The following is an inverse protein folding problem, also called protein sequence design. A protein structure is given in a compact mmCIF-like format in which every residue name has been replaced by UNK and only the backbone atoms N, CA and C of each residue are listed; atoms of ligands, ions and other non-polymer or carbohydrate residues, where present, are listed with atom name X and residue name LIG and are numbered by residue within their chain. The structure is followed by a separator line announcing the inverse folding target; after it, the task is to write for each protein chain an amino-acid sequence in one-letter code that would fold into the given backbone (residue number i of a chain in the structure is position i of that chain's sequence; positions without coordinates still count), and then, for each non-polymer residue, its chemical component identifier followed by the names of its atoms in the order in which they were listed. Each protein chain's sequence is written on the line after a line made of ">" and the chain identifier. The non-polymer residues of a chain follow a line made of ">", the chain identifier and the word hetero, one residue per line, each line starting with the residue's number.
data_IF_512832720490
#
_entry.id   IF_512832720490
#
_cell.length_a   1.000
_cell.length_b   1.000
_cell.length_c   1.000
_cell.angle_alpha   90.00
_cell.angle_beta   90.00
_cell.angle_gamma   90.00
#
_symmetry.space_group_name_H-M   'P 1'
#
loop_
_entity.id
_entity.type
_entity.pdbx_description
1 polymer ?
2 water ?
#
# COMPACT_ATOMS: atom_id res chain seq x y z
N UNK A 1 -19.80 -4.40 -16.07
CA UNK A 1 -20.26 -5.78 -16.44
C UNK A 1 -19.51 -6.72 -15.53
N UNK A 2 -19.94 -7.97 -15.48
CA UNK A 2 -19.45 -8.86 -14.41
C UNK A 2 -17.94 -8.79 -14.21
N UNK A 3 -17.51 -8.17 -13.12
CA UNK A 3 -16.07 -8.13 -12.91
C UNK A 3 -15.65 -9.58 -12.69
N UNK A 4 -14.45 -9.94 -13.18
CA UNK A 4 -13.86 -11.29 -13.05
C UNK A 4 -13.65 -11.59 -11.65
N UNK A 5 -13.61 -12.85 -11.34
CA UNK A 5 -13.82 -13.21 -9.97
C UNK A 5 -12.78 -12.71 -9.02
N UNK A 6 -11.53 -12.65 -9.49
CA UNK A 6 -10.40 -12.38 -8.59
C UNK A 6 -10.50 -10.95 -8.12
N UNK A 7 -11.12 -10.11 -8.91
CA UNK A 7 -11.42 -8.73 -8.51
C UNK A 7 -12.39 -8.62 -7.33
N UNK A 8 -13.02 -9.74 -7.00
CA UNK A 8 -14.09 -9.85 -6.01
C UNK A 8 -13.60 -10.77 -4.97
N UNK A 9 -13.36 -12.00 -5.41
CA UNK A 9 -12.75 -13.00 -4.56
C UNK A 9 -11.60 -12.42 -3.71
N UNK A 10 -10.72 -11.64 -4.31
CA UNK A 10 -9.48 -11.31 -3.63
C UNK A 10 -9.48 -10.21 -2.61
N UNK A 11 -10.67 -9.69 -2.28
CA UNK A 11 -10.83 -8.61 -1.31
C UNK A 11 -11.16 -9.19 0.02
N UNK A 12 -10.70 -8.51 1.06
CA UNK A 12 -10.99 -8.90 2.42
C UNK A 12 -12.40 -8.42 2.68
N UNK A 13 -13.26 -9.28 3.25
CA UNK A 13 -14.64 -8.90 3.53
C UNK A 13 -14.78 -7.60 4.34
N UNK A 14 -13.87 -7.35 5.29
CA UNK A 14 -13.96 -6.06 5.98
C UNK A 14 -13.54 -4.85 5.15
N UNK A 15 -12.97 -5.00 3.97
CA UNK A 15 -12.73 -3.81 3.17
C UNK A 15 -13.62 -3.61 1.98
N UNK A 16 -14.77 -4.25 1.98
CA UNK A 16 -15.71 -4.11 0.89
C UNK A 16 -16.40 -2.77 0.91
N UNK A 17 -16.49 -2.16 -0.27
CA UNK A 17 -17.17 -0.89 -0.39
C UNK A 17 -18.44 -1.10 -1.15
N UNK A 18 -19.50 -0.84 -0.44
CA UNK A 18 -20.81 -0.88 -1.03
C UNK A 18 -20.94 -0.45 -2.45
N UNK A 19 -21.74 -1.20 -3.17
CA UNK A 19 -22.13 -0.85 -4.50
C UNK A 19 -23.63 -1.17 -4.68
N UNK A 20 -24.25 -0.43 -5.59
CA UNK A 20 -25.62 -0.72 -5.94
C UNK A 20 -26.49 -0.05 -4.93
N UNK A 21 -27.76 0.12 -5.26
CA UNK A 21 -28.73 0.63 -4.31
C UNK A 21 -29.15 -0.50 -3.42
N UNK A 22 -29.79 -0.18 -2.31
CA UNK A 22 -30.21 -1.27 -1.39
C UNK A 22 -31.42 -2.14 -1.94
N UNK A 23 -31.21 -3.47 -1.90
CA UNK A 23 -32.11 -4.45 -2.47
C UNK A 23 -31.84 -4.75 -3.94
N UNK A 24 -30.71 -4.32 -4.47
CA UNK A 24 -30.36 -4.56 -5.87
C UNK A 24 -30.15 -6.08 -5.94
N UNK A 25 -30.45 -6.71 -7.07
CA UNK A 25 -30.43 -8.18 -7.08
C UNK A 25 -29.04 -8.67 -7.46
N UNK A 26 -28.77 -9.98 -7.45
CA UNK A 26 -27.49 -10.46 -7.93
C UNK A 26 -27.18 -9.87 -9.29
N UNK A 27 -28.06 -10.08 -10.25
CA UNK A 27 -27.78 -9.68 -11.60
C UNK A 27 -27.57 -8.20 -11.73
N UNK A 28 -28.38 -7.38 -11.06
CA UNK A 28 -28.19 -5.96 -11.25
C UNK A 28 -26.86 -5.54 -10.65
N UNK A 29 -26.42 -6.21 -9.63
CA UNK A 29 -25.18 -5.85 -9.01
C UNK A 29 -24.07 -6.20 -9.99
N UNK A 30 -23.93 -7.48 -10.35
CA UNK A 30 -22.92 -7.92 -11.31
C UNK A 30 -22.92 -7.04 -12.53
N UNK A 31 -24.09 -6.81 -13.14
CA UNK A 31 -24.16 -5.95 -14.36
C UNK A 31 -23.95 -4.44 -14.18
N UNK A 32 -24.13 -3.97 -12.96
CA UNK A 32 -23.66 -2.68 -12.60
C UNK A 32 -22.13 -2.61 -12.63
N UNK A 33 -21.44 -3.73 -12.83
CA UNK A 33 -20.00 -3.68 -12.76
C UNK A 33 -19.46 -3.98 -11.38
N UNK A 34 -20.31 -4.48 -10.46
CA UNK A 34 -19.89 -4.86 -9.10
C UNK A 34 -19.93 -6.34 -8.75
N UNK A 35 -19.59 -6.62 -7.50
CA UNK A 35 -19.48 -7.99 -7.11
C UNK A 35 -20.59 -8.37 -6.14
N UNK A 36 -21.23 -9.51 -6.40
CA UNK A 36 -22.23 -10.01 -5.47
C UNK A 36 -21.68 -11.15 -4.67
N UNK A 37 -21.81 -11.12 -3.36
CA UNK A 37 -21.57 -12.37 -2.64
C UNK A 37 -22.47 -12.43 -1.41
N UNK A 38 -23.13 -13.58 -1.23
CA UNK A 38 -24.14 -13.69 -0.18
C UNK A 38 -23.75 -14.66 0.86
N UNK A 39 -22.47 -15.00 0.87
CA UNK A 39 -21.97 -15.94 1.85
C UNK A 39 -21.20 -15.38 3.03
N UNK A 40 -20.95 -14.08 3.08
CA UNK A 40 -20.27 -13.62 4.24
C UNK A 40 -21.26 -12.65 4.82
N UNK A 41 -21.57 -12.81 6.12
CA UNK A 41 -22.55 -11.99 6.85
C UNK A 41 -21.93 -10.77 7.31
N UNK A 42 -22.77 -9.81 7.62
CA UNK A 42 -22.28 -8.56 8.17
C UNK A 42 -21.54 -7.56 7.28
N UNK A 43 -21.32 -7.89 6.00
CA UNK A 43 -20.58 -7.02 5.11
C UNK A 43 -21.42 -6.78 3.87
N UNK A 44 -21.06 -5.76 3.05
CA UNK A 44 -21.82 -5.55 1.82
C UNK A 44 -21.72 -6.80 0.98
N UNK A 45 -22.86 -7.17 0.40
CA UNK A 45 -23.00 -8.30 -0.48
C UNK A 45 -22.85 -7.83 -1.92
N UNK A 46 -23.02 -6.54 -2.14
CA UNK A 46 -22.81 -6.00 -3.46
C UNK A 46 -21.77 -4.89 -3.31
N UNK A 47 -20.54 -5.16 -3.68
CA UNK A 47 -19.47 -4.29 -3.40
C UNK A 47 -18.69 -4.00 -4.63
N UNK A 48 -17.86 -2.97 -4.62
CA UNK A 48 -17.03 -2.60 -5.75
C UNK A 48 -15.86 -3.52 -5.91
N UNK A 49 -15.49 -3.85 -7.18
CA UNK A 49 -14.34 -4.79 -7.40
C UNK A 49 -12.90 -4.13 -7.35
N UNK A 50 -11.85 -4.95 -7.21
CA UNK A 50 -10.47 -4.49 -7.27
C UNK A 50 -10.31 -3.98 -8.68
N UNK A 51 -9.37 -3.07 -8.85
CA UNK A 51 -9.04 -2.47 -10.15
C UNK A 51 -8.51 -3.62 -10.96
N UNK A 52 -8.81 -3.67 -12.24
CA UNK A 52 -8.38 -4.84 -12.98
C UNK A 52 -6.93 -4.77 -13.38
N UNK A 53 -6.44 -5.86 -13.91
CA UNK A 53 -5.09 -5.89 -14.43
C UNK A 53 -5.15 -6.71 -15.71
N UNK A 54 -4.04 -6.72 -16.45
CA UNK A 54 -3.86 -7.48 -17.72
C UNK A 54 -4.00 -8.96 -17.46
N UNK A 55 -3.38 -9.39 -16.39
CA UNK A 55 -3.51 -10.73 -15.95
C UNK A 55 -4.20 -10.81 -14.55
N UNK A 56 -5.05 -11.80 -14.38
CA UNK A 56 -5.77 -11.91 -13.14
C UNK A 56 -4.89 -12.46 -12.02
N UNK A 57 -3.67 -12.89 -12.34
CA UNK A 57 -2.82 -13.39 -11.28
C UNK A 57 -2.26 -12.17 -10.61
N UNK A 58 -2.43 -11.01 -11.21
CA UNK A 58 -1.81 -9.82 -10.65
C UNK A 58 -2.72 -9.01 -9.81
N UNK A 59 -3.94 -9.52 -9.62
CA UNK A 59 -5.06 -8.75 -9.04
C UNK A 59 -4.99 -9.08 -7.54
N UNK A 60 -4.88 -8.09 -6.65
CA UNK A 60 -4.91 -8.32 -5.19
C UNK A 60 -5.08 -6.98 -4.55
N UNK A 61 -5.12 -6.94 -3.24
CA UNK A 61 -5.23 -5.64 -2.59
C UNK A 61 -3.78 -5.14 -2.47
N UNK A 62 -3.57 -3.86 -2.78
CA UNK A 62 -2.29 -3.17 -2.69
C UNK A 62 -1.47 -3.70 -1.54
N UNK A 63 -2.08 -4.00 -0.42
CA UNK A 63 -1.31 -4.46 0.74
C UNK A 63 -0.84 -5.90 0.65
N UNK A 64 -1.41 -6.70 -0.21
CA UNK A 64 -0.98 -8.06 -0.24
C UNK A 64 0.23 -8.22 -1.20
N UNK A 65 0.63 -7.11 -1.85
CA UNK A 65 1.71 -7.07 -2.83
C UNK A 65 3.02 -7.38 -2.10
N UNK A 66 3.70 -8.47 -2.50
CA UNK A 66 5.08 -8.72 -2.05
C UNK A 66 6.02 -8.20 -3.17
N UNK A 67 6.97 -7.37 -2.79
CA UNK A 67 7.92 -6.81 -3.74
C UNK A 67 8.72 -7.85 -4.54
N UNK A 68 8.86 -7.60 -5.81
CA UNK A 68 9.61 -8.51 -6.62
C UNK A 68 10.68 -7.79 -7.42
N UNK A 69 10.57 -6.46 -7.55
CA UNK A 69 11.56 -5.63 -8.28
C UNK A 69 12.45 -4.78 -7.37
N UNK A 70 12.85 -3.59 -7.77
CA UNK A 70 13.71 -2.79 -6.93
C UNK A 70 13.39 -1.41 -7.36
N UNK A 71 13.70 -0.37 -6.55
CA UNK A 71 13.35 1.00 -6.95
C UNK A 71 13.82 1.30 -8.35
N UNK A 72 12.87 1.60 -9.22
CA UNK A 72 13.15 1.90 -10.61
C UNK A 72 13.14 0.75 -11.61
N UNK A 73 12.77 -0.47 -11.21
CA UNK A 73 12.87 -1.64 -12.10
C UNK A 73 11.87 -1.44 -13.19
N UNK A 74 12.33 -1.63 -14.44
CA UNK A 74 11.53 -1.44 -15.67
C UNK A 74 10.38 -2.43 -15.80
N UNK A 75 9.36 -2.04 -16.54
CA UNK A 75 8.24 -2.96 -16.64
C UNK A 75 8.58 -4.25 -17.35
N UNK A 76 9.56 -4.13 -18.26
CA UNK A 76 10.22 -5.21 -19.02
C UNK A 76 11.11 -6.06 -18.12
N UNK A 77 11.93 -5.43 -17.35
CA UNK A 77 12.66 -6.26 -16.42
C UNK A 77 11.82 -6.93 -15.35
N UNK A 78 10.82 -6.23 -14.79
CA UNK A 78 9.82 -6.82 -13.90
C UNK A 78 9.07 -8.03 -14.53
N UNK A 79 8.61 -7.94 -15.78
CA UNK A 79 8.09 -9.12 -16.48
C UNK A 79 9.00 -10.38 -16.67
N UNK A 80 10.29 -10.14 -16.89
CA UNK A 80 11.34 -11.16 -17.08
C UNK A 80 11.43 -12.09 -15.92
N UNK A 81 11.14 -11.58 -14.72
CA UNK A 81 11.19 -12.47 -13.55
C UNK A 81 9.81 -12.95 -13.22
N UNK A 82 8.92 -12.78 -14.18
CA UNK A 82 7.57 -13.22 -14.09
C UNK A 82 6.90 -12.66 -12.91
N UNK A 83 6.95 -11.34 -12.87
CA UNK A 83 6.33 -10.61 -11.80
C UNK A 83 5.29 -9.65 -12.37
N UNK A 84 4.38 -9.14 -11.52
CA UNK A 84 3.45 -8.10 -11.96
C UNK A 84 4.00 -6.66 -11.84
N UNK A 85 3.46 -5.75 -12.62
CA UNK A 85 3.91 -4.37 -12.66
C UNK A 85 2.69 -3.46 -12.75
N UNK A 86 2.71 -2.40 -11.95
CA UNK A 86 1.58 -1.52 -11.81
C UNK A 86 2.12 -0.24 -11.28
N UNK A 87 2.11 0.84 -12.07
CA UNK A 87 2.68 2.12 -11.58
C UNK A 87 1.67 3.20 -11.08
N UNK A 88 0.43 2.76 -10.83
CA UNK A 88 -0.69 3.63 -10.50
C UNK A 88 -0.81 4.18 -9.04
N UNK A 89 -0.35 3.42 -8.05
CA UNK A 89 -0.41 3.84 -6.66
C UNK A 89 1.06 4.12 -6.39
N UNK A 90 1.33 5.27 -5.78
CA UNK A 90 2.67 5.66 -5.37
C UNK A 90 2.96 5.05 -4.05
N UNK A 91 4.24 4.82 -3.79
CA UNK A 91 4.65 4.47 -2.45
C UNK A 91 4.46 3.09 -1.98
N UNK A 92 4.21 2.22 -2.98
CA UNK A 92 4.12 0.73 -2.86
C UNK A 92 4.89 0.07 -3.99
N UNK A 93 5.19 -1.26 -3.88
CA UNK A 93 5.94 -2.04 -4.88
C UNK A 93 5.30 -1.93 -6.23
N UNK A 94 6.02 -1.40 -7.22
CA UNK A 94 5.50 -1.38 -8.56
C UNK A 94 5.69 -2.70 -9.27
N UNK A 95 6.48 -3.60 -8.68
CA UNK A 95 6.76 -4.94 -9.19
C UNK A 95 6.58 -5.92 -8.09
N UNK A 96 5.62 -6.79 -8.22
CA UNK A 96 5.21 -7.62 -7.09
C UNK A 96 4.90 -9.01 -7.62
N UNK A 97 4.92 -10.01 -6.77
CA UNK A 97 4.55 -11.36 -7.23
C UNK A 97 3.05 -11.59 -7.51
N UNK A 98 2.75 -12.35 -8.55
CA UNK A 98 1.34 -12.59 -8.86
C UNK A 98 0.88 -13.70 -7.96
N UNK A 99 -0.41 -13.94 -7.87
CA UNK A 99 -0.85 -15.11 -7.11
C UNK A 99 -1.75 -15.97 -7.93
N UNK A 100 -1.49 -17.27 -7.91
CA UNK A 100 -2.25 -18.20 -8.74
C UNK A 100 -3.77 -18.03 -8.58
N UNK A 101 -4.37 -17.69 -9.71
CA UNK A 101 -5.78 -17.42 -9.83
C UNK A 101 -6.49 -18.73 -9.65
N UNK A 102 -7.08 -18.95 -8.48
CA UNK A 102 -7.59 -20.27 -8.18
C UNK A 102 -8.44 -20.16 -6.92
N UNK A 103 -7.88 -19.48 -5.93
CA UNK A 103 -8.64 -18.96 -4.80
C UNK A 103 -9.91 -18.14 -5.33
N UNK A 104 -9.77 -17.61 -6.54
CA UNK A 104 -10.77 -16.82 -7.23
C UNK A 104 -12.14 -17.44 -7.59
N UNK A 105 -13.12 -17.20 -6.72
CA UNK A 105 -14.53 -17.60 -6.93
C UNK A 105 -15.46 -16.37 -6.87
N UNK A 106 -16.76 -16.59 -6.99
CA UNK A 106 -17.73 -15.54 -6.66
C UNK A 106 -18.38 -15.80 -5.32
N UNK B 1 16.72 20.74 8.57
CA UNK B 1 15.43 20.26 7.99
C UNK B 1 15.82 18.81 7.86
N UNK B 2 16.35 18.30 8.95
CA UNK B 2 16.80 16.95 8.99
C UNK B 2 15.61 16.02 9.36
N UNK B 3 15.42 14.94 8.58
CA UNK B 3 14.31 13.97 8.73
C UNK B 3 14.25 13.52 10.15
N UNK B 4 13.09 13.50 10.76
CA UNK B 4 13.09 12.90 12.05
C UNK B 4 13.48 11.52 11.70
N UNK B 5 14.08 10.87 12.66
CA UNK B 5 14.64 9.55 12.54
C UNK B 5 13.72 8.46 11.98
N UNK B 6 12.51 8.30 12.50
CA UNK B 6 11.68 7.18 12.09
C UNK B 6 11.48 7.21 10.57
N UNK B 7 11.61 8.39 9.97
CA UNK B 7 11.47 8.57 8.52
C UNK B 7 12.62 7.97 7.69
N UNK B 8 13.71 7.68 8.38
CA UNK B 8 14.92 7.18 7.79
C UNK B 8 15.04 5.70 8.10
N UNK B 9 15.01 5.42 9.40
CA UNK B 9 15.06 4.07 9.97
C UNK B 9 13.89 3.12 9.55
N UNK B 10 12.73 3.63 9.17
CA UNK B 10 11.63 2.72 9.04
C UNK B 10 11.38 2.22 7.63
N UNK B 11 12.35 2.40 6.72
CA UNK B 11 12.27 1.77 5.39
C UNK B 11 13.44 0.81 5.08
N UNK B 12 13.12 -0.41 4.67
CA UNK B 12 14.13 -1.41 4.30
C UNK B 12 15.24 -0.76 3.42
N UNK B 13 16.50 -0.94 3.80
CA UNK B 13 17.62 -0.43 3.00
C UNK B 13 17.37 -0.57 1.51
N UNK B 14 16.82 -1.71 1.16
CA UNK B 14 16.62 -2.11 -0.23
C UNK B 14 15.58 -1.30 -0.94
N UNK B 15 14.67 -0.68 -0.22
CA UNK B 15 13.78 0.16 -0.95
C UNK B 15 14.16 1.61 -0.78
N UNK B 16 15.47 1.88 -0.71
CA UNK B 16 15.98 3.24 -0.64
C UNK B 16 16.18 3.87 -1.98
N UNK B 17 15.79 5.13 -2.10
CA UNK B 17 15.90 5.90 -3.30
C UNK B 17 16.97 6.93 -3.07
N UNK B 18 17.83 7.07 -4.05
CA UNK B 18 19.01 7.88 -3.91
C UNK B 18 18.57 9.32 -3.66
N UNK B 19 19.25 9.98 -2.76
CA UNK B 19 19.05 11.40 -2.61
C UNK B 19 20.46 12.02 -2.64
N UNK B 20 20.69 13.06 -3.45
CA UNK B 20 22.00 13.74 -3.40
C UNK B 20 23.06 13.34 -4.40
N UNK B 21 24.33 13.54 -4.08
CA UNK B 21 25.36 13.30 -5.07
C UNK B 21 26.40 12.39 -4.50
N UNK B 22 27.03 11.62 -5.38
CA UNK B 22 28.05 10.67 -4.90
C UNK B 22 29.07 11.38 -4.02
N UNK B 23 29.27 10.89 -2.81
CA UNK B 23 30.26 11.51 -1.99
C UNK B 23 29.70 12.80 -1.41
N UNK B 24 28.36 12.92 -1.32
CA UNK B 24 27.73 14.00 -0.58
C UNK B 24 28.11 13.66 0.84
N UNK B 25 28.14 14.63 1.77
CA UNK B 25 28.45 14.27 3.16
C UNK B 25 27.27 13.99 4.09
N UNK B 26 27.54 13.28 5.16
CA UNK B 26 26.51 12.99 6.07
C UNK B 26 25.75 14.24 6.45
N UNK B 27 26.48 15.29 6.80
CA UNK B 27 25.88 16.52 7.23
C UNK B 27 25.12 17.26 6.16
N UNK B 28 25.68 17.43 4.97
CA UNK B 28 24.94 18.06 3.87
C UNK B 28 23.88 17.15 3.25
N UNK B 29 23.85 15.88 3.61
CA UNK B 29 22.75 15.03 3.21
C UNK B 29 21.58 15.30 4.14
N UNK B 30 21.82 15.43 5.46
CA UNK B 30 20.73 15.69 6.45
C UNK B 30 20.00 17.02 6.29
N UNK B 31 20.81 18.00 5.88
CA UNK B 31 20.47 19.38 5.62
C UNK B 31 19.71 19.60 4.32
N UNK B 32 19.88 18.71 3.40
CA UNK B 32 19.10 18.71 2.16
C UNK B 32 17.72 17.99 2.39
N UNK B 33 17.48 17.62 3.65
CA UNK B 33 16.29 16.91 4.02
C UNK B 33 16.34 15.41 3.85
N UNK B 34 17.50 14.80 3.75
CA UNK B 34 17.53 13.38 3.51
C UNK B 34 18.14 12.70 4.62
N UNK B 35 18.05 11.39 4.58
CA UNK B 35 18.68 10.51 5.55
C UNK B 35 20.04 10.01 5.10
N UNK B 36 21.00 9.96 6.00
CA UNK B 36 22.31 9.44 5.70
C UNK B 36 22.57 8.21 6.58
N UNK B 37 22.99 7.09 5.98
CA UNK B 37 23.34 5.88 6.73
C UNK B 37 24.42 5.16 5.90
N UNK B 38 25.54 4.82 6.51
CA UNK B 38 26.60 4.19 5.75
C UNK B 38 26.86 2.79 6.21
N UNK B 39 26.07 2.33 7.16
CA UNK B 39 26.19 0.99 7.76
C UNK B 39 25.66 -0.11 6.87
N UNK B 40 24.95 0.26 5.82
CA UNK B 40 24.48 -0.73 4.89
C UNK B 40 25.05 -0.50 3.53
N UNK B 41 25.97 -1.37 3.21
CA UNK B 41 26.75 -1.41 1.98
C UNK B 41 25.83 -1.92 0.89
N UNK B 42 26.07 -1.48 -0.34
CA UNK B 42 25.25 -1.89 -1.45
C UNK B 42 23.99 -1.09 -1.73
N UNK B 43 23.66 -0.12 -0.91
CA UNK B 43 22.37 0.51 -1.03
C UNK B 43 22.71 1.93 -0.93
N UNK B 44 21.86 2.81 -1.43
CA UNK B 44 22.25 4.22 -1.30
C UNK B 44 22.57 4.65 0.17
N UNK B 45 23.52 5.56 0.36
CA UNK B 45 23.84 6.11 1.72
C UNK B 45 23.07 7.34 2.16
N UNK B 46 22.81 8.21 1.19
CA UNK B 46 21.92 9.33 1.35
C UNK B 46 20.59 9.02 0.62
N UNK B 47 19.49 8.82 1.34
CA UNK B 47 18.23 8.45 0.69
C UNK B 47 17.07 9.34 1.03
N UNK B 48 16.08 9.43 0.12
CA UNK B 48 14.84 10.16 0.39
C UNK B 48 14.17 9.62 1.66
N UNK B 49 13.70 10.52 2.52
CA UNK B 49 13.03 10.01 3.73
C UNK B 49 11.54 9.62 3.49
N UNK B 50 10.96 8.81 4.39
CA UNK B 50 9.50 8.48 4.35
C UNK B 50 8.71 9.77 4.47
N UNK B 51 7.45 9.77 3.97
CA UNK B 51 6.70 11.02 4.17
C UNK B 51 6.46 11.37 5.66
N UNK B 52 6.46 12.67 5.92
CA UNK B 52 6.26 13.17 7.26
C UNK B 52 4.80 13.06 7.63
N UNK B 53 4.57 12.64 8.86
CA UNK B 53 3.24 12.44 9.40
C UNK B 53 2.93 13.45 10.47
N UNK B 54 1.66 13.48 10.88
CA UNK B 54 1.17 14.18 12.09
C UNK B 54 2.08 13.91 13.31
N UNK B 55 2.22 12.64 13.67
CA UNK B 55 3.13 12.22 14.72
C UNK B 55 4.14 11.25 14.09
N UNK B 56 5.27 11.07 14.75
CA UNK B 56 6.24 10.09 14.30
C UNK B 56 5.87 8.61 14.58
N UNK B 57 4.92 8.33 15.49
CA UNK B 57 4.49 6.93 15.72
C UNK B 57 3.79 6.49 14.46
N UNK B 58 3.38 7.46 13.67
CA UNK B 58 2.58 7.21 12.50
C UNK B 58 3.42 7.00 11.22
N UNK B 59 4.75 7.19 11.32
CA UNK B 59 5.62 7.22 10.14
C UNK B 59 6.02 5.79 9.89
N UNK B 60 5.66 5.30 8.72
CA UNK B 60 5.95 3.92 8.38
C UNK B 60 5.78 3.72 6.91
N UNK B 61 6.31 2.63 6.42
CA UNK B 61 6.20 2.38 5.00
C UNK B 61 4.73 1.95 4.89
N UNK B 62 4.05 2.46 3.87
CA UNK B 62 2.67 2.15 3.51
C UNK B 62 2.32 0.68 3.70
N UNK B 63 2.96 -0.21 2.96
CA UNK B 63 2.64 -1.62 3.13
C UNK B 63 2.67 -2.14 4.60
N UNK B 64 3.44 -1.46 5.43
CA UNK B 64 3.63 -1.78 6.86
C UNK B 64 2.38 -1.47 7.73
N UNK B 65 1.43 -0.71 7.23
CA UNK B 65 0.41 -0.33 8.12
C UNK B 65 -0.71 -1.30 8.38
N UNK B 66 -1.09 -1.40 9.65
CA UNK B 66 -2.21 -2.20 10.10
C UNK B 66 -3.46 -1.37 10.21
N UNK B 67 -4.49 -1.85 9.53
CA UNK B 67 -5.77 -1.16 9.49
C UNK B 67 -6.27 -1.06 10.93
N UNK B 68 -6.78 0.12 11.28
CA UNK B 68 -7.35 0.36 12.59
C UNK B 68 -8.77 0.82 12.41
N UNK B 69 -9.26 0.72 11.19
CA UNK B 69 -10.50 1.37 10.87
C UNK B 69 -11.36 0.64 9.88
N UNK B 70 -12.21 1.38 9.18
CA UNK B 70 -13.06 0.70 8.22
C UNK B 70 -13.26 1.67 7.08
N UNK B 71 -13.63 1.18 5.89
CA UNK B 71 -13.77 2.11 4.79
C UNK B 71 -14.70 3.22 5.22
N UNK B 72 -14.18 4.44 5.17
CA UNK B 72 -14.97 5.63 5.42
C UNK B 72 -14.88 6.26 6.81
N UNK B 73 -14.21 5.58 7.74
CA UNK B 73 -13.99 6.11 9.07
C UNK B 73 -13.32 7.49 8.88
N UNK B 74 -13.87 8.54 9.50
CA UNK B 74 -13.38 9.90 9.24
C UNK B 74 -12.12 10.14 10.05
N UNK B 75 -11.49 11.34 9.93
CA UNK B 75 -10.28 11.52 10.72
C UNK B 75 -10.66 11.45 12.15
N UNK B 76 -11.70 12.20 12.51
CA UNK B 76 -12.12 12.33 13.92
C UNK B 76 -12.54 11.03 14.57
N UNK B 77 -13.10 10.17 13.76
CA UNK B 77 -13.59 8.90 14.20
C UNK B 77 -12.35 8.07 14.41
N UNK B 78 -11.39 8.23 13.52
CA UNK B 78 -10.17 7.44 13.59
C UNK B 78 -9.27 7.83 14.80
N UNK B 79 -9.09 9.13 14.99
CA UNK B 79 -8.24 9.63 16.05
C UNK B 79 -8.83 9.35 17.43
N UNK B 80 -10.14 9.33 17.52
CA UNK B 80 -10.82 8.95 18.76
C UNK B 80 -10.54 7.51 19.12
N UNK B 81 -9.70 6.85 18.32
CA UNK B 81 -9.36 5.43 18.47
C UNK B 81 -7.91 5.40 18.78
N UNK B 82 -7.29 6.59 18.71
CA UNK B 82 -5.87 6.75 19.00
C UNK B 82 -5.08 5.87 18.04
N UNK B 83 -5.16 6.33 16.81
CA UNK B 83 -4.72 5.65 15.65
C UNK B 83 -4.35 6.71 14.66
N UNK B 84 -3.53 6.31 13.67
CA UNK B 84 -3.01 7.27 12.70
C UNK B 84 -4.00 7.41 11.58
N UNK B 85 -4.16 8.60 11.03
CA UNK B 85 -5.02 8.82 9.84
C UNK B 85 -4.18 9.34 8.70
N UNK B 86 -4.41 8.89 7.47
CA UNK B 86 -3.71 9.54 6.42
C UNK B 86 -4.41 9.23 5.12
N UNK B 87 -4.83 10.23 4.36
CA UNK B 87 -5.54 9.97 3.12
C UNK B 87 -4.80 10.35 1.84
N UNK B 88 -3.49 10.48 1.94
CA UNK B 88 -2.69 10.87 0.81
C UNK B 88 -2.52 9.82 -0.31
N UNK B 89 -2.68 8.53 0.02
CA UNK B 89 -2.43 7.43 -0.92
C UNK B 89 -3.71 6.68 -0.91
N UNK B 90 -4.27 6.37 -2.08
CA UNK B 90 -5.52 5.63 -2.31
C UNK B 90 -5.33 4.14 -2.19
N UNK B 91 -6.42 3.41 -1.93
CA UNK B 91 -6.48 1.94 -1.96
C UNK B 91 -5.63 1.22 -0.98
N UNK B 92 -5.31 1.89 0.13
CA UNK B 92 -4.69 1.26 1.33
C UNK B 92 -5.42 1.95 2.44
N UNK B 93 -5.34 1.43 3.64
CA UNK B 93 -6.03 2.08 4.77
C UNK B 93 -5.63 3.53 5.13
N UNK B 94 -6.63 4.36 5.29
CA UNK B 94 -6.49 5.68 5.87
C UNK B 94 -6.37 5.72 7.37
N UNK B 95 -6.62 4.61 8.04
CA UNK B 95 -6.60 4.57 9.49
C UNK B 95 -5.93 3.26 9.87
N UNK B 96 -4.86 3.41 10.61
CA UNK B 96 -3.89 2.35 10.82
C UNK B 96 -3.18 2.65 12.18
N UNK B 97 -2.68 1.60 12.78
CA UNK B 97 -2.10 1.69 14.10
C UNK B 97 -0.75 2.24 14.11
N UNK B 98 -0.50 3.19 15.01
CA UNK B 98 0.74 3.93 15.25
C UNK B 98 1.82 3.02 15.79
N UNK B 99 3.07 3.23 15.41
CA UNK B 99 4.14 2.46 15.97
C UNK B 99 5.00 3.31 16.82
N UNK B 100 5.31 2.78 17.99
CA UNK B 100 6.05 3.52 18.99
C UNK B 100 7.52 3.73 18.65
N UNK B 101 8.00 4.92 18.98
CA UNK B 101 9.22 5.46 18.44
C UNK B 101 10.60 5.07 18.95
N UNK B 102 10.79 3.88 19.50
CA UNK B 102 12.16 3.54 19.90
C UNK B 102 12.93 2.59 19.03
N UNK B 103 12.32 2.06 17.98
CA UNK B 103 13.06 1.31 16.98
C UNK B 103 13.87 2.27 16.06
N UNK B 104 13.52 3.55 16.12
CA UNK B 104 14.03 4.59 15.24
C UNK B 104 15.37 5.16 15.74
N UNK B 105 16.16 5.64 14.79
CA UNK B 105 17.54 6.06 15.05
C UNK B 105 18.11 6.50 13.74
N UNK B 106 19.26 7.12 13.73
CA UNK B 106 19.77 7.48 12.43
C UNK B 106 20.70 6.49 11.84
#
# INVERSE_FOLDING_TARGET
>A
QKPAACRCSRQDPKNRVNCGFPGITSDQCFTSGCCFDSQVPGVPWCFKPLPAQESEECVMQVSARKNCGYPGISPEDCAARNCCFSDTIPEVPWCFFPMSVEDCHY
>B
QKPAACRCSRQDPKNRVNCGFPGITSDQCFTSGCCFDSQVPGVPWCFKPLPAQESEECVMQVSARKNCGYPGISPEDCAARNCCFSDTIPEVPWCFFPMSVEDCHY
#
